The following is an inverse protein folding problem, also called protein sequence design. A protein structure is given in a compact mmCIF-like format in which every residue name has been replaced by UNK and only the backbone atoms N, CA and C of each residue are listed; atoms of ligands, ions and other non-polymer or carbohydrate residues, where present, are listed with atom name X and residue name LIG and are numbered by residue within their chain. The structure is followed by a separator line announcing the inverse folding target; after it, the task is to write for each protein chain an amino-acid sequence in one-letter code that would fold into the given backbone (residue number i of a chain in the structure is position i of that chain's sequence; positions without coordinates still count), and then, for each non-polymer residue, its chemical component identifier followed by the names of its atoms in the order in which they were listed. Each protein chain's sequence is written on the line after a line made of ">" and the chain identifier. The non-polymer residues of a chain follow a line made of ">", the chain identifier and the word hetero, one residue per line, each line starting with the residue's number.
data_IF_314251583623
#
_entry.id   IF_314251583623
#
_cell.length_a   1.000
_cell.length_b   1.000
_cell.length_c   1.000
_cell.angle_alpha   90.00
_cell.angle_beta   90.00
_cell.angle_gamma   90.00
#
_symmetry.space_group_name_H-M   'P 1'
#
loop_
_entity.id
_entity.type
_entity.pdbx_description
1 polymer ?
#
# COMPACT_ATOMS: atom_id res chain seq x y z
N UNK A 1 -2.05 -7.81 -28.65
CA UNK A 1 -0.82 -6.85 -27.40
C UNK A 1 -1.76 -6.61 -25.76
N UNK A 2 -1.23 -6.61 -25.01
CA UNK A 2 -1.59 -7.13 -23.88
C UNK A 2 -1.72 -5.62 -22.91
N UNK A 3 -2.78 -4.82 -22.70
CA UNK A 3 -2.55 -3.74 -22.17
C UNK A 3 -1.49 -3.69 -20.43
N UNK A 4 -0.70 -2.84 -21.13
CA UNK A 4 0.46 -2.70 -19.91
C UNK A 4 0.09 -1.70 -18.92
N UNK A 5 0.67 -2.41 -17.70
CA UNK A 5 -0.15 -0.84 -16.12
C UNK A 5 0.09 0.62 -16.71
N UNK A 6 0.62 1.32 -17.52
CA UNK A 6 0.21 2.83 -18.45
C UNK A 6 -0.80 2.97 -18.98
N UNK A 7 -1.25 1.79 -19.98
CA UNK A 7 -2.88 1.75 -20.57
C UNK A 7 -3.83 1.28 -19.50
N UNK A 8 -3.84 0.77 -18.36
CA UNK A 8 -4.52 0.36 -17.17
C UNK A 8 -4.56 1.38 -16.75
N UNK A 9 -3.78 2.42 -16.27
CA UNK A 9 -3.77 3.58 -15.14
C UNK A 9 -4.41 4.51 -16.05
N UNK A 10 -3.78 4.73 -16.95
CA UNK A 10 -4.10 5.80 -18.39
C UNK A 10 -6.27 5.82 -18.40
N UNK A 11 -6.20 4.48 -18.57
CA UNK A 11 -8.04 4.25 -18.27
C UNK A 11 -8.24 4.60 -17.78
N UNK A 12 -8.24 3.97 -16.48
CA UNK A 12 -8.88 4.23 -15.01
C UNK A 12 -8.67 5.55 -14.82
N UNK A 13 -7.72 6.50 -14.72
CA UNK A 13 -7.74 7.72 -14.97
C UNK A 13 -9.01 8.21 -15.54
N UNK A 14 -9.00 7.90 -16.64
CA UNK A 14 -10.16 8.96 -17.63
C UNK A 14 -11.72 8.25 -17.00
N UNK A 15 -11.87 7.11 -16.68
CA UNK A 15 -12.97 6.74 -16.22
C UNK A 15 -13.42 7.06 -14.85
N UNK A 16 -12.57 7.74 -14.21
CA UNK A 16 -12.79 8.37 -12.65
C UNK A 16 -13.12 9.54 -12.98
N UNK A 17 -12.42 10.59 -14.08
CA UNK A 17 -12.98 11.88 -14.79
C UNK A 17 -14.38 11.99 -15.05
N UNK A 18 -14.80 10.56 -16.11
CA UNK A 18 -16.04 10.55 -16.53
C UNK A 18 -16.80 9.94 -15.85
N UNK A 19 -16.71 9.24 -14.76
CA UNK A 19 -17.83 8.68 -14.43
C UNK A 19 -18.18 7.58 -15.22
N UNK A 20 -17.21 6.93 -16.09
CA UNK A 20 -17.31 5.50 -17.23
C UNK A 20 -17.29 3.95 -16.07
N UNK A 21 -18.43 3.44 -15.17
CA UNK A 21 -18.28 2.70 -14.47
C UNK A 21 -18.13 1.04 -15.06
N UNK A 22 -18.96 1.02 -16.50
CA UNK A 22 -18.46 0.02 -17.06
C UNK A 22 -17.17 -0.18 -17.50
N UNK A 23 -16.44 0.89 -17.93
CA UNK A 23 -15.23 0.60 -18.32
C UNK A 23 -14.63 0.31 -17.51
N UNK A 24 -14.27 0.98 -16.45
CA UNK A 24 -13.86 0.64 -15.01
C UNK A 24 -13.75 -0.65 -14.62
N UNK A 25 -15.41 -1.55 -15.09
CA UNK A 25 -15.24 -2.80 -14.42
C UNK A 25 -14.93 -3.80 -15.40
N UNK A 26 -14.80 -3.73 -16.63
CA UNK A 26 -13.70 -4.13 -17.59
C UNK A 26 -12.13 -3.99 -17.53
N UNK A 27 -12.01 -2.83 -17.24
CA UNK A 27 -10.18 -3.11 -16.39
C UNK A 27 -10.39 -4.11 -15.27
N UNK A 28 -11.36 -3.75 -14.42
CA UNK A 28 -11.10 -5.14 -13.18
C UNK A 28 -11.47 -6.62 -13.42
N UNK A 29 -11.82 -6.76 -14.76
CA UNK A 29 -12.30 -7.78 -14.91
C UNK A 29 -10.64 -8.64 -15.61
N UNK A 30 -10.60 -7.41 -16.09
CA UNK A 30 -9.16 -7.80 -17.16
C UNK A 30 -7.66 -8.19 -16.08
N UNK A 31 -8.16 -6.73 -15.22
CA UNK A 31 -6.72 -7.32 -14.03
C UNK A 31 -6.90 -8.52 -13.20
N UNK A 32 -7.98 -8.83 -13.23
CA UNK A 32 -8.40 -10.19 -12.27
C UNK A 32 -7.97 -11.12 -13.27
N UNK A 33 -7.92 -11.73 -14.51
CA UNK A 33 -7.46 -12.16 -15.14
C UNK A 33 -5.95 -12.59 -16.28
N UNK A 34 -5.43 -11.46 -15.20
CA UNK A 34 -3.82 -11.16 -15.76
C UNK A 34 -3.31 -11.71 -14.55
N UNK A 35 -3.38 -12.53 -13.48
CA UNK A 35 -2.99 -12.93 -12.72
C UNK A 35 -1.97 -12.90 -11.74
N UNK A 36 -0.61 -12.56 -12.41
CA UNK A 36 0.62 -12.13 -12.42
C UNK A 36 1.22 -10.41 -12.51
N UNK A 37 0.59 -9.78 -12.84
CA UNK A 37 0.76 -8.28 -13.10
C UNK A 37 0.42 -7.40 -12.05
N UNK A 38 1.21 -7.82 -10.80
CA UNK A 38 1.33 -6.92 -9.40
C UNK A 38 1.31 -5.08 -10.21
N UNK A 39 2.16 -4.72 -10.91
CA UNK A 39 1.73 -3.66 -11.43
C UNK A 39 0.17 -3.23 -11.68
N UNK A 40 -0.37 -4.29 -12.85
CA UNK A 40 -1.80 -3.71 -12.84
C UNK A 40 -2.48 -3.44 -11.37
N UNK A 41 -2.24 -5.06 -10.85
CA UNK A 41 -3.16 -4.48 -9.16
C UNK A 41 -3.17 -3.48 -8.60
N UNK A 42 -1.66 -2.68 -8.02
CA UNK A 42 -1.41 -1.58 -8.05
C UNK A 42 -1.93 0.06 -8.69
N UNK A 43 -2.03 -0.19 -9.74
CA UNK A 43 -2.62 0.17 -10.69
C UNK A 43 -3.94 1.00 -10.20
N UNK A 44 -4.88 -0.22 -10.64
CA UNK A 44 -6.19 -0.11 -9.93
C UNK A 44 -6.43 0.20 -8.46
N UNK A 45 -5.38 -0.40 -7.76
CA UNK A 45 -5.49 0.26 -5.90
C UNK A 45 -5.50 1.51 -6.14
N UNK A 46 -4.16 2.15 -6.55
CA UNK A 46 -4.24 3.62 -6.60
C UNK A 46 -5.08 4.40 -7.12
N UNK A 47 -6.11 3.90 -7.94
CA UNK A 47 -6.94 4.94 -8.36
C UNK A 47 -8.34 4.64 -7.17
N UNK A 48 -8.50 3.84 -7.11
CA UNK A 48 -9.72 3.59 -5.93
C UNK A 48 -8.96 4.72 -4.84
N UNK A 49 -8.06 4.84 -4.71
CA UNK A 49 -6.98 5.49 -3.59
C UNK A 49 -7.32 7.24 -3.63
N UNK A 50 -7.18 7.43 -5.13
CA UNK A 50 -7.19 8.95 -5.71
C UNK A 50 -8.82 9.15 -6.03
N UNK A 51 -9.78 8.27 -6.00
CA UNK A 51 -10.99 8.85 -5.97
C UNK A 51 -11.66 8.38 -4.75
N UNK A 52 -10.86 8.22 -3.50
CA UNK A 52 -11.34 7.98 -2.10
C UNK A 52 -12.38 6.83 -1.82
N UNK A 53 -12.04 6.20 -2.96
CA UNK A 53 -13.14 4.57 -2.86
C UNK A 53 -12.40 3.79 -1.89
N UNK A 54 -11.87 3.99 -0.71
CA UNK A 54 -11.53 2.78 0.53
C UNK A 54 -12.21 1.71 0.43
N UNK A 55 -13.18 1.31 0.40
CA UNK A 55 -13.96 0.56 0.97
C UNK A 55 -13.89 -0.63 -0.28
N UNK A 56 -13.67 0.07 -1.41
CA UNK A 56 -13.43 -0.44 -2.57
C UNK A 56 -12.33 -1.57 -3.00
N UNK A 57 -11.03 -0.30 -2.68
CA UNK A 57 -9.63 0.02 -2.57
C UNK A 57 -9.35 -1.55 -1.23
N UNK A 58 -9.97 -1.44 -0.80
CA UNK A 58 -9.82 -2.87 0.36
C UNK A 58 -10.34 -4.11 -0.12
N UNK A 59 -11.66 -4.04 -0.51
CA UNK A 59 -12.48 -5.40 -1.18
C UNK A 59 -11.30 -6.19 -2.36
N UNK A 60 -11.08 -4.75 -2.81
CA UNK A 60 -9.89 -5.69 -4.22
C UNK A 60 -8.75 -6.09 -3.76
N UNK A 61 -8.10 -5.41 -3.15
CA UNK A 61 -6.81 -6.06 -2.29
C UNK A 61 -7.19 -7.51 -1.46
N UNK A 62 -8.56 -7.48 -0.65
CA UNK A 62 -8.55 -8.87 -0.45
C UNK A 62 -8.60 -9.66 -1.43
N UNK A 63 -9.23 -9.56 -2.73
CA UNK A 63 -9.12 -10.57 -4.12
C UNK A 63 -7.75 -10.79 -4.63
N UNK A 64 -7.05 -9.99 -4.09
CA UNK A 64 -5.54 -10.61 -4.40
C UNK A 64 -4.67 -11.52 -4.33
N UNK A 65 -4.12 -12.28 -5.26
CA UNK A 65 -3.87 -13.74 -5.49
C UNK A 65 -2.84 -13.48 -4.47
N UNK A 66 -1.57 -12.58 -4.93
CA UNK A 66 -0.39 -12.72 -3.52
C UNK A 66 -0.39 -11.77 -2.92
N UNK A 67 -0.48 -12.17 -2.26
CA UNK A 67 -0.81 -11.63 -0.79
C UNK A 67 0.53 -12.17 0.28
N UNK A 68 1.03 -12.74 0.04
CA UNK A 68 2.00 -13.41 0.71
C UNK A 68 3.43 -13.67 0.07
N UNK A 69 4.23 -13.31 0.60
CA UNK A 69 5.63 -12.87 -0.08
C UNK A 69 6.66 -14.15 0.11
N UNK A 70 5.85 -15.55 0.23
CA UNK A 70 6.34 -17.05 0.21
C UNK A 70 5.92 -17.38 -0.98
N UNK A 71 6.06 -17.68 -2.19
CA UNK A 71 5.69 -18.05 -3.07
C UNK A 71 6.53 -19.70 -2.58
N UNK A 72 5.77 -20.40 -2.50
CA UNK A 72 6.92 -21.60 -2.64
C UNK A 72 6.69 -22.12 -4.39
N UNK A 73 7.80 -21.95 -4.75
CA UNK A 73 7.67 -22.90 -6.27
C UNK A 73 8.88 -23.69 -6.18
N UNK A 74 8.57 -25.21 -6.18
CA UNK A 74 9.43 -26.16 -6.21
C UNK A 74 10.45 -26.35 -5.11
N UNK A 75 10.41 -26.19 -3.81
CA UNK A 75 11.33 -26.21 -2.64
C UNK A 75 12.53 -24.95 -2.92
N UNK A 76 11.90 -23.97 -3.44
CA UNK A 76 13.07 -22.52 -3.45
C UNK A 76 11.73 -21.66 -2.90
N UNK A 77 12.06 -20.67 -1.69
CA UNK A 77 11.42 -19.39 -1.21
C UNK A 77 12.10 -18.43 -1.91
N UNK A 78 11.24 -17.94 -2.48
CA UNK A 78 10.98 -16.86 -3.43
C UNK A 78 10.84 -15.58 -2.10
N UNK A 79 11.52 -15.31 -1.65
CA UNK A 79 11.06 -13.84 -1.04
C UNK A 79 10.90 -12.83 -1.93
N UNK A 80 9.06 -12.91 -2.01
CA UNK A 80 8.88 -11.65 -3.49
C UNK A 80 8.83 -10.49 -2.58
N UNK A 81 9.08 -9.92 -2.81
CA UNK A 81 9.00 -8.38 -2.52
C UNK A 81 7.77 -7.59 -2.69
N UNK A 82 7.02 -8.19 -3.38
CA UNK A 82 5.25 -7.64 -3.77
C UNK A 82 4.55 -7.82 -2.43
N UNK A 83 3.89 -8.71 -1.55
CA UNK A 83 3.78 -8.68 -0.30
C UNK A 83 4.00 -7.24 0.49
N UNK A 84 5.34 -7.14 0.80
CA UNK A 84 5.50 -5.70 1.76
C UNK A 84 5.24 -4.65 0.67
N UNK A 85 5.29 -4.67 -0.58
CA UNK A 85 5.08 -3.21 -0.97
C UNK A 85 3.53 -3.18 -1.40
N UNK A 86 2.63 -4.19 -1.59
CA UNK A 86 1.01 -4.11 -1.31
C UNK A 86 0.40 -3.55 -0.34
N UNK A 87 1.17 -4.21 0.86
CA UNK A 87 1.00 -3.82 1.91
C UNK A 87 1.01 -2.34 2.40
N UNK A 88 2.24 -2.07 2.15
CA UNK A 88 3.01 -0.24 2.35
C UNK A 88 2.33 0.67 1.51
N UNK A 89 1.34 -0.06 0.23
CA UNK A 89 0.97 1.45 -0.25
C UNK A 89 -0.90 1.06 0.54
N UNK A 90 -1.41 -0.06 0.67
CA UNK A 90 -2.79 -0.14 1.65
C UNK A 90 -2.50 1.09 2.67
N UNK A 91 -0.96 0.66 3.61
CA UNK A 91 -1.23 0.95 4.81
C UNK A 91 -0.68 3.24 4.20
N UNK A 92 -0.22 3.48 3.38
CA UNK A 92 -0.05 4.68 2.91
C UNK A 92 -1.43 5.52 2.50
N UNK A 93 -1.92 4.53 1.84
CA UNK A 93 -3.74 5.06 1.66
C UNK A 93 -4.29 5.28 2.94
N UNK A 94 -4.42 3.95 3.53
CA UNK A 94 -5.10 4.60 5.01
C UNK A 94 -4.35 5.75 5.63
N UNK A 95 -3.40 6.15 5.61
CA UNK A 95 -3.10 7.17 6.66
C UNK A 95 -3.05 8.52 5.58
N UNK A 96 -3.01 8.50 4.56
CA UNK A 96 -3.97 9.97 3.75
C UNK A 96 -5.31 10.03 4.16
N UNK A 97 -6.16 8.71 4.19
CA UNK A 97 -7.48 8.97 4.77
C UNK A 97 -7.70 8.66 5.88
N UNK A 98 -7.01 9.38 6.86
CA UNK A 98 -6.59 9.64 8.57
C UNK A 98 -7.92 8.39 9.05
N UNK A 99 -7.36 7.04 8.60
CA UNK A 99 -7.96 5.83 8.99
C UNK A 99 -6.41 4.97 9.83
N UNK A 100 -5.61 5.59 10.44
CA UNK A 100 -4.58 5.53 11.12
C UNK A 100 -4.59 4.01 12.14
N UNK A 101 -6.06 4.03 12.54
CA UNK A 101 -6.56 2.84 13.56
C UNK A 101 -6.48 2.04 12.78
N UNK A 102 -7.14 1.68 11.33
CA UNK A 102 -7.35 0.74 10.63
C UNK A 102 -5.88 0.70 9.90
N UNK A 103 -5.13 1.26 9.35
CA UNK A 103 -3.78 1.14 9.40
C UNK A 103 -3.22 0.37 10.38
N UNK A 104 -3.02 0.45 11.56
CA UNK A 104 -2.44 -0.27 12.87
C UNK A 104 -2.94 -1.30 12.76
N UNK A 105 -4.32 -2.06 12.86
CA UNK A 105 -5.04 -3.20 12.69
C UNK A 105 -4.31 -3.88 11.60
N UNK A 106 -3.98 -3.71 10.31
CA UNK A 106 -3.92 -4.38 8.91
C UNK A 106 -2.80 -4.79 9.47
N UNK A 107 -1.33 -4.03 9.77
CA UNK A 107 0.50 -4.41 10.30
C UNK A 107 -0.50 -5.54 11.67
N UNK A 108 -0.96 -5.85 12.06
CA UNK A 108 -1.07 -7.05 13.27
C UNK A 108 -1.99 -7.88 12.76
N UNK A 109 -2.91 -7.70 12.07
CA UNK A 109 -3.23 -9.25 10.87
C UNK A 109 -2.29 -9.31 9.88
N UNK A 110 -1.07 -9.13 9.92
CA UNK A 110 -0.32 -9.43 8.91
C UNK A 110 0.37 -10.70 8.83
N UNK A 111 0.23 -11.47 8.09
CA UNK A 111 0.40 -13.07 8.04
C UNK A 111 2.22 -13.31 8.11
N UNK A 112 2.91 -12.44 8.39
CA UNK A 112 4.35 -12.28 8.09
C UNK A 112 4.64 -10.98 8.74
N UNK A 113 6.07 -11.00 9.27
CA UNK A 113 6.77 -9.78 9.76
C UNK A 113 6.73 -8.18 8.87
N UNK A 114 6.14 -7.02 8.94
CA UNK A 114 6.32 -5.81 8.20
C UNK A 114 7.56 -5.45 7.99
N UNK A 115 8.18 -5.06 6.71
CA UNK A 115 8.94 -4.88 6.25
C UNK A 115 9.31 -3.46 6.64
N UNK A 116 10.67 -2.33 6.50
CA UNK A 116 10.85 -1.46 6.22
C UNK A 116 9.65 -0.27 5.66
N UNK A 117 9.46 -0.79 4.46
CA UNK A 117 8.54 0.24 3.71
C UNK A 117 7.14 0.46 3.65
N UNK A 118 6.36 -0.41 4.85
CA UNK A 118 5.43 -0.82 5.65
C UNK A 118 5.32 0.27 6.92
N UNK A 119 6.62 0.35 7.56
CA UNK A 119 6.70 1.27 8.72
C UNK A 119 6.74 2.58 8.43
N UNK A 120 8.04 3.06 7.43
CA UNK A 120 7.77 3.90 6.65
C UNK A 120 6.79 4.97 6.30
N UNK A 121 5.78 4.12 5.36
CA UNK A 121 4.49 5.03 4.97
C UNK A 121 3.71 4.86 6.36
N UNK A 122 3.44 4.26 7.33
CA UNK A 122 2.63 4.53 8.77
C UNK A 122 3.53 5.55 9.37
N UNK A 123 4.72 5.99 9.23
CA UNK A 123 5.34 7.25 9.72
C UNK A 123 5.64 8.30 9.28
N UNK A 124 5.15 8.25 7.48
CA UNK A 124 4.94 9.63 6.91
C UNK A 124 3.28 9.96 7.24
N UNK A 125 2.56 8.70 7.54
CA UNK A 125 1.19 9.28 8.00
C UNK A 125 0.68 10.10 9.19
N UNK A 126 1.72 9.19 10.23
CA UNK A 126 1.51 9.71 11.54
C UNK A 126 2.03 11.26 11.48
N UNK A 127 3.16 11.78 10.68
CA UNK A 127 3.85 13.20 10.57
C UNK A 127 2.59 13.74 10.00
N UNK A 128 1.79 13.65 8.98
CA UNK A 128 0.71 14.26 8.44
C UNK A 128 -0.45 14.74 9.60
N UNK A 129 -0.64 13.76 10.30
CA UNK A 129 -1.69 13.74 11.38
C UNK A 129 -1.16 14.01 12.25
N UNK A 130 -0.32 14.66 13.15
CA UNK A 130 0.16 14.61 14.00
C UNK A 130 -0.16 13.67 15.21
N UNK A 131 0.34 12.52 14.47
CA UNK A 131 -0.11 11.19 15.75
C UNK A 131 1.37 10.78 15.98
N UNK A 132 1.85 11.31 17.60
CA UNK A 132 2.75 11.13 18.01
C UNK A 132 3.00 9.80 18.32
N UNK A 133 2.31 9.29 19.49
CA UNK A 133 2.53 8.26 19.61
C UNK A 133 2.94 6.90 18.30
N UNK A 134 1.95 7.12 17.41
CA UNK A 134 1.97 5.57 16.49
C UNK A 134 3.38 6.16 15.94
N UNK A 135 3.91 7.38 15.86
CA UNK A 135 4.88 7.74 14.79
C UNK A 135 6.34 7.32 15.62
N UNK A 136 6.24 7.42 16.69
CA UNK A 136 7.33 7.10 17.72
C UNK A 136 7.36 5.36 17.99
N UNK A 137 6.30 4.30 17.75
CA UNK A 137 6.11 3.25 17.74
C UNK A 137 6.97 2.58 16.42
N UNK A 138 6.08 3.38 15.43
CA UNK A 138 6.75 3.25 13.82
C UNK A 138 8.35 3.45 13.73
N UNK A 139 8.55 4.69 14.43
CA UNK A 139 10.04 4.84 13.96
C UNK A 139 11.26 4.18 15.11
N UNK A 140 11.21 3.90 15.77
CA UNK A 140 11.40 2.65 16.78
C UNK A 140 11.50 1.29 16.46
N UNK A 141 10.80 0.67 15.85
CA UNK A 141 10.63 -0.66 14.95
C UNK A 141 11.59 -0.46 13.72
N UNK A 142 11.43 1.08 12.91
CA UNK A 142 12.46 1.55 11.47
C UNK A 142 13.55 1.32 12.32
N UNK A 143 14.33 2.02 13.51
CA UNK A 143 15.66 1.64 14.19
C UNK A 143 15.87 0.31 14.15
N UNK A 144 15.34 -0.64 14.55
CA UNK A 144 15.39 -1.97 14.95
C UNK A 144 15.96 -2.51 13.55
N UNK A 145 15.44 -2.53 12.59
CA UNK A 145 15.17 -3.00 10.84
C UNK A 145 16.03 -2.64 10.51
N UNK A 146 16.11 -1.08 10.36
CA UNK A 146 17.21 -0.52 9.65
C UNK A 146 18.56 0.56 10.33
N UNK A 147 19.08 0.25 11.35
CA UNK A 147 19.72 1.39 11.79
C UNK A 147 20.55 2.57 10.97
N UNK A 148 20.73 2.52 10.19
CA UNK A 148 22.15 3.32 9.39
C UNK A 148 21.30 4.31 8.24
N UNK A 149 19.50 3.84 8.08
CA UNK A 149 19.04 4.84 7.41
C UNK A 149 18.79 6.50 8.11
N UNK A 150 19.53 7.40 7.52
CA UNK A 150 18.69 8.42 8.31
C UNK A 150 17.77 9.19 8.01
N UNK A 151 17.00 8.88 7.04
CA UNK A 151 16.17 9.28 6.70
C UNK A 151 14.61 9.06 7.69
N UNK A 152 14.91 8.23 8.49
CA UNK A 152 13.98 7.61 9.34
C UNK A 152 13.90 8.52 10.47
N UNK A 153 15.14 9.20 11.17
CA UNK A 153 15.44 10.22 12.20
C UNK A 153 15.28 11.40 11.68
N UNK A 154 15.17 11.92 10.42
CA UNK A 154 14.24 13.47 9.71
C UNK A 154 12.87 13.04 10.34
N UNK A 155 12.10 11.96 9.46
CA UNK A 155 10.77 11.89 9.57
C UNK A 155 9.97 11.77 10.87
N UNK A 156 10.96 11.11 12.09
CA UNK A 156 10.65 11.46 13.29
C UNK A 156 10.33 12.55 13.88
N UNK A 157 11.65 13.34 13.76
CA UNK A 157 12.21 14.78 14.27
C UNK A 157 11.20 16.10 13.68
N UNK A 158 10.87 15.51 12.15
CA UNK A 158 10.15 16.63 12.05
C UNK A 158 8.62 16.19 12.59
N UNK A 159 8.18 14.91 12.84
CA UNK A 159 6.78 14.83 13.44
C UNK A 159 6.86 14.89 14.71
N UNK A 160 7.38 14.72 15.54
CA UNK A 160 7.97 15.72 16.86
C UNK A 160 7.74 16.81 16.79
N UNK A 161 8.14 17.81 15.62
CA UNK A 161 7.87 19.11 15.50
C UNK A 161 6.94 19.70 15.17
N UNK A 162 5.81 18.98 14.46
CA UNK A 162 4.83 18.93 13.96
C UNK A 162 3.70 19.05 14.98
N UNK A 163 4.38 18.47 16.01
CA UNK A 163 3.25 18.23 17.19
C UNK A 163 3.34 19.49 18.68
N UNK A 164 4.33 20.09 18.33
CA UNK A 164 4.69 21.33 19.48
C UNK A 164 4.00 22.67 18.95
#
# INVERSE_FOLDING_TARGET
>A
MKPNEFACTSILSACADAGLFLVRKQVHAYVRRIEEDLVSWNAVLSEYMNAGRINEAKLFFDEMPEKNPLAWTDGHIYKIKSGDDHYARLIDMLSRAERLPEAKEIIQNMPYKPGASIWEALLSGCRTLRNVDLGVEAAEILFELTPQHDGTYLLLANTLAAAG
#
